data_IF_579537506132
#
_entry.id   IF_579537506132
#
_cell.length_a   1.000
_cell.length_b   1.000
_cell.length_c   1.000
_cell.angle_alpha   90.00
_cell.angle_beta   90.00
_cell.angle_gamma   90.00
#
_symmetry.space_group_name_H-M   'P 1'
#
loop_
_entity.id
_entity.type
_entity.pdbx_description
1 polymer ?
#
# COMPACT_ATOMS: atom_id res chain seq x y z
N UNK A 1 1.14 -21.40 21.59
CA UNK A 1 2.27 -20.95 21.74
C UNK A 1 2.09 -19.42 21.21
N UNK A 2 2.67 -18.82 22.05
CA UNK A 2 3.09 -17.13 21.13
C UNK A 2 3.67 -17.03 20.05
N UNK A 3 2.61 -16.62 19.16
CA UNK A 3 3.16 -16.42 17.46
C UNK A 3 4.75 -15.77 18.01
N UNK A 4 4.77 -14.26 18.24
CA UNK A 4 5.88 -13.40 18.11
C UNK A 4 6.98 -14.68 18.93
N UNK A 5 7.11 -15.13 19.86
CA UNK A 5 8.33 -16.08 19.66
C UNK A 5 8.53 -17.46 18.97
N UNK A 6 7.39 -17.60 18.68
CA UNK A 6 7.92 -18.97 17.15
C UNK A 6 8.59 -17.91 16.23
N UNK A 7 7.88 -16.84 15.60
CA UNK A 7 8.30 -16.37 15.20
C UNK A 7 10.04 -15.88 15.12
N UNK A 8 9.98 -15.79 15.66
CA UNK A 8 11.58 -15.01 16.26
C UNK A 8 12.37 -16.21 16.24
N UNK A 9 11.85 -17.60 16.67
CA UNK A 9 12.68 -19.15 16.61
C UNK A 9 13.01 -19.33 14.84
N UNK A 10 11.75 -18.67 14.48
CA UNK A 10 11.75 -19.10 12.98
C UNK A 10 12.86 -18.45 12.34
N UNK A 11 12.75 -17.22 12.21
CA UNK A 11 14.16 -16.21 12.23
C UNK A 11 15.41 -16.58 12.12
N UNK A 12 15.73 -17.35 12.94
CA UNK A 12 16.78 -17.71 13.58
C UNK A 12 17.18 -18.94 12.97
N UNK A 13 16.27 -19.55 12.79
CA UNK A 13 16.44 -21.46 12.05
C UNK A 13 16.58 -20.95 10.64
N UNK A 14 15.92 -19.70 9.64
CA UNK A 14 15.76 -19.29 8.56
C UNK A 14 17.37 -18.32 8.49
N UNK A 15 17.47 -17.49 8.81
CA UNK A 15 19.07 -16.69 8.58
C UNK A 15 18.83 -16.02 7.33
N UNK A 16 17.56 -15.53 7.23
CA UNK A 16 17.14 -15.01 6.08
C UNK A 16 16.04 -15.49 5.38
N UNK A 17 14.96 -15.00 4.96
CA UNK A 17 14.12 -15.39 4.14
C UNK A 17 13.88 -15.06 2.41
N UNK A 18 15.27 -14.79 2.14
CA UNK A 18 15.29 -14.45 0.22
C UNK A 18 17.04 -15.26 0.63
N UNK A 19 17.24 -15.91 -1.06
CA UNK A 19 17.80 -16.28 -1.56
C UNK A 19 18.26 -16.18 -2.93
N UNK A 20 19.32 -15.73 -3.33
CA UNK A 20 19.71 -15.18 -4.80
C UNK A 20 19.47 -17.01 -5.87
N UNK A 21 19.62 -17.57 -6.80
CA UNK A 21 19.62 -18.23 -7.34
C UNK A 21 19.11 -18.31 -8.69
N UNK A 22 20.71 -18.23 -9.20
CA UNK A 22 20.81 -18.32 -10.44
C UNK A 22 19.51 -19.26 -11.38
N UNK A 23 19.30 -18.15 -13.03
CA UNK A 23 18.55 -18.56 -13.98
C UNK A 23 19.19 -19.71 -14.81
N UNK A 24 20.60 -19.55 -15.28
CA UNK A 24 21.76 -19.96 -15.74
C UNK A 24 21.92 -21.05 -15.19
N UNK A 25 23.45 -22.24 -15.26
CA UNK A 25 23.89 -22.79 -15.21
C UNK A 25 25.09 -22.68 -15.64
N UNK A 26 26.62 -22.84 -14.74
CA UNK A 26 28.05 -22.65 -15.83
C UNK A 26 28.34 -24.24 -15.08
N UNK A 27 28.91 -25.42 -15.97
CA UNK A 27 29.09 -26.35 -15.82
C UNK A 27 30.45 -26.92 -16.85
N UNK A 28 30.70 -26.04 -17.21
CA UNK A 28 31.57 -25.93 -18.26
C UNK A 28 32.18 -25.04 -19.12
N UNK A 29 33.59 -24.61 -19.95
CA UNK A 29 33.93 -23.71 -20.22
C UNK A 29 33.15 -23.20 -21.36
N UNK A 30 32.41 -24.11 -21.79
CA UNK A 30 31.33 -23.27 -23.48
C UNK A 30 30.28 -22.53 -22.15
N UNK A 31 29.87 -22.85 -21.27
CA UNK A 31 28.44 -22.02 -20.81
C UNK A 31 29.10 -20.96 -19.98
N UNK A 32 30.43 -21.10 -19.25
CA UNK A 32 31.11 -19.97 -19.08
C UNK A 32 31.47 -18.63 -20.10
N UNK A 33 31.86 -19.51 -20.73
CA UNK A 33 32.02 -18.06 -21.98
C UNK A 33 30.60 -17.83 -22.54
N UNK A 34 30.07 -18.39 -22.51
CA UNK A 34 28.04 -17.83 -23.12
C UNK A 34 28.06 -16.79 -21.96
N UNK A 35 27.67 -16.96 -20.56
CA UNK A 35 27.80 -16.60 -19.43
C UNK A 35 28.70 -15.48 -18.82
N UNK A 36 29.76 -15.16 -18.99
CA UNK A 36 30.76 -14.39 -19.15
C UNK A 36 31.21 -14.09 -19.70
N UNK A 37 32.78 -14.24 -19.61
CA UNK A 37 34.15 -13.75 -20.44
C UNK A 37 34.44 -14.56 -21.29
N UNK A 38 34.18 -14.47 -23.08
CA UNK A 38 33.83 -12.97 -23.61
C UNK A 38 32.59 -12.92 -24.10
N UNK A 39 31.69 -14.27 -23.83
CA UNK A 39 30.16 -13.89 -24.95
C UNK A 39 29.17 -12.41 -24.59
N UNK A 40 29.83 -12.47 -22.89
CA UNK A 40 29.26 -11.30 -21.98
C UNK A 40 29.31 -9.76 -22.66
N UNK A 41 30.23 -9.52 -23.72
CA UNK A 41 30.37 -8.21 -24.28
C UNK A 41 29.32 -8.41 -24.96
N UNK A 42 28.38 -9.11 -25.74
CA UNK A 42 27.29 -8.60 -27.29
C UNK A 42 26.42 -8.18 -25.96
N UNK A 43 25.62 -8.85 -25.01
CA UNK A 43 24.59 -8.20 -24.54
C UNK A 43 24.95 -6.87 -23.85
N UNK A 44 26.11 -6.34 -23.48
CA UNK A 44 26.37 -5.14 -23.09
C UNK A 44 26.39 -4.42 -24.13
N UNK A 45 26.72 -4.80 -25.11
CA UNK A 45 27.33 -3.75 -26.49
C UNK A 45 25.77 -3.29 -26.79
N UNK A 46 24.74 -4.31 -27.00
CA UNK A 46 23.23 -4.19 -27.24
C UNK A 46 23.18 -3.49 -26.59
N UNK A 47 22.56 -3.09 -25.12
CA UNK A 47 22.12 -2.39 -24.06
C UNK A 47 22.85 -0.57 -24.29
N UNK A 48 24.36 -0.86 -24.80
CA UNK A 48 24.76 0.51 -25.16
C UNK A 48 24.29 0.89 -26.21
N UNK A 49 23.86 0.19 -27.21
CA UNK A 49 22.77 0.92 -28.37
C UNK A 49 22.01 1.22 -28.17
N UNK A 50 21.37 0.55 -27.55
CA UNK A 50 19.63 0.62 -27.29
C UNK A 50 19.58 0.07 -25.92
N UNK A 51 19.39 1.33 -24.97
CA UNK A 51 18.76 1.00 -23.36
C UNK A 51 17.60 0.05 -23.14
N UNK A 52 16.68 0.30 -24.05
CA UNK A 52 15.51 -0.46 -23.67
C UNK A 52 16.10 -1.98 -23.55
N UNK A 53 16.55 -2.58 -24.45
CA UNK A 53 17.47 -3.77 -24.35
C UNK A 53 17.82 -4.24 -23.10
N UNK A 54 17.99 -3.25 -21.71
CA UNK A 54 18.08 -3.42 -20.61
C UNK A 54 16.80 -4.60 -19.82
N UNK A 55 15.95 -4.33 -20.33
CA UNK A 55 14.60 -4.88 -19.91
C UNK A 55 14.65 -6.17 -20.62
N UNK A 56 15.08 -6.43 -21.71
CA UNK A 56 15.10 -7.94 -22.34
C UNK A 56 16.74 -8.68 -21.81
N UNK A 57 17.58 -8.16 -22.11
CA UNK A 57 18.82 -9.15 -21.73
C UNK A 57 19.24 -8.97 -20.28
N UNK A 58 18.37 -8.56 -19.39
CA UNK A 58 18.91 -8.53 -17.72
C UNK A 58 17.34 -8.90 -17.41
N UNK A 59 17.47 -9.30 -16.25
CA UNK A 59 16.22 -9.55 -14.69
C UNK A 59 15.48 -7.87 -14.42
N UNK A 60 16.18 -7.05 -14.78
CA UNK A 60 15.74 -5.57 -14.67
C UNK A 60 14.12 -5.74 -14.85
N UNK A 61 13.48 -6.09 -15.70
CA UNK A 61 12.28 -5.88 -16.18
C UNK A 61 11.13 -7.06 -15.30
N UNK A 62 12.03 -7.48 -14.43
CA UNK A 62 11.01 -8.66 -13.23
C UNK A 62 11.27 -8.17 -11.94
N UNK A 63 12.74 -7.09 -11.25
CA UNK A 63 12.88 -6.97 -10.31
C UNK A 63 12.29 -5.00 -9.89
N UNK A 64 12.23 -5.45 -8.43
CA UNK A 64 11.44 -4.12 -7.45
C UNK A 64 12.59 -4.02 -6.92
N UNK A 65 12.97 -2.96 -5.81
CA UNK A 65 13.94 -2.44 -4.99
C UNK A 65 12.78 -2.01 -3.82
N UNK A 66 13.02 -2.80 -2.58
CA UNK A 66 12.36 -2.60 -1.02
C UNK A 66 12.94 -1.55 -0.36
N UNK A 67 12.72 -0.30 -0.48
CA UNK A 67 13.13 0.92 0.10
C UNK A 67 12.77 1.04 1.84
N UNK A 68 13.87 1.22 2.31
CA UNK A 68 13.34 1.95 4.07
C UNK A 68 14.29 2.37 4.18
N UNK A 69 14.25 4.06 5.36
CA UNK A 69 14.98 4.16 6.04
C UNK A 69 15.03 3.66 7.47
N UNK A 70 13.57 2.65 7.72
CA UNK A 70 13.61 2.42 8.75
C UNK A 70 13.22 3.32 9.93
N UNK A 71 12.53 4.63 9.61
CA UNK A 71 12.11 5.39 10.17
C UNK A 71 10.32 5.24 11.02
N UNK A 72 9.61 4.15 9.95
CA UNK A 72 7.97 3.93 10.81
C UNK A 72 7.96 2.59 10.63
N UNK A 73 8.75 1.67 11.14
CA UNK A 73 8.72 -0.11 11.32
C UNK A 73 7.59 -0.52 11.93
N UNK A 74 6.83 -0.73 11.45
CA UNK A 74 5.40 -1.35 11.52
C UNK A 74 4.71 -0.53 13.01
N UNK A 75 4.44 -0.88 13.56
CA UNK A 75 3.92 0.14 15.01
C UNK A 75 5.14 0.14 15.84
N UNK A 76 6.51 0.02 15.61
CA UNK A 76 7.38 0.17 16.61
C UNK A 76 8.08 1.41 16.56
N UNK A 77 7.48 2.23 15.22
CA UNK A 77 8.17 3.48 15.09
C UNK A 77 9.54 3.27 14.43
N UNK A 78 10.72 4.03 14.94
CA UNK A 78 12.21 4.49 14.11
C UNK A 78 12.79 3.86 15.54
N UNK A 79 13.47 2.61 14.60
CA UNK A 79 14.10 1.40 14.77
C UNK A 79 15.67 1.35 14.32
N UNK A 80 15.80 1.95 12.99
CA UNK A 80 16.49 2.03 12.89
C UNK A 80 16.38 1.37 10.91
N UNK A 81 17.49 1.32 9.96
CA UNK A 81 17.23 0.55 9.01
C UNK A 81 17.59 -0.70 9.16
N UNK A 82 18.78 -1.30 9.86
CA UNK A 82 19.08 -2.91 9.61
C UNK A 82 17.85 -3.24 10.65
N UNK A 83 17.20 -2.89 12.06
CA UNK A 83 16.00 -3.63 12.18
C UNK A 83 14.79 -3.94 11.13
N UNK A 84 15.01 -2.93 10.47
CA UNK A 84 13.61 -2.91 9.67
C UNK A 84 13.87 -4.30 8.05
N UNK A 85 14.73 -4.63 8.16
CA UNK A 85 14.98 -5.67 7.51
C UNK A 85 14.73 -6.88 7.37
N UNK A 86 13.94 -7.40 8.63
CA UNK A 86 13.01 -8.71 7.99
C UNK A 86 11.37 -8.36 7.78
N UNK A 87 11.33 -6.98 7.59
CA UNK A 87 9.70 -6.65 7.47
C UNK A 87 10.66 -6.59 5.60
N UNK A 88 11.26 -5.93 5.16
CA UNK A 88 11.78 -5.71 4.01
C UNK A 88 11.86 -7.40 3.50
N UNK A 89 12.70 -8.09 4.14
CA UNK A 89 12.28 -9.53 3.89
C UNK A 89 11.17 -9.89 3.38
N UNK A 90 10.05 -10.36 4.49
CA UNK A 90 9.19 -10.34 4.38
C UNK A 90 8.30 -9.58 2.93
N UNK A 91 8.54 -8.85 2.96
CA UNK A 91 7.52 -7.73 1.79
C UNK A 91 8.47 -8.50 0.33
N UNK A 92 9.37 -8.73 0.23
CA UNK A 92 9.80 -9.29 -0.80
C UNK A 92 9.74 -10.69 -1.07
N UNK A 93 9.84 -11.74 0.08
CA UNK A 93 8.66 -13.03 -0.22
C UNK A 93 7.29 -12.64 -0.83
N UNK A 94 6.33 -11.81 -0.70
CA UNK A 94 4.85 -11.50 -1.01
C UNK A 94 4.84 -10.90 -2.39
N UNK A 95 6.00 -10.33 -2.84
CA UNK A 95 6.59 -10.18 -4.30
C UNK A 95 6.15 -11.13 -4.86
N UNK A 96 7.01 -12.10 -4.17
CA UNK A 96 7.38 -13.46 -5.27
C UNK A 96 6.17 -14.23 -5.52
N UNK A 97 5.48 -14.67 -4.21
CA UNK A 97 4.53 -15.65 -4.02
C UNK A 97 3.20 -15.02 -4.42
N UNK A 98 2.79 -14.27 -4.76
CA UNK A 98 1.81 -13.53 -5.36
C UNK A 98 1.41 -12.57 -6.48
N UNK A 99 3.14 -12.34 -6.93
CA UNK A 99 3.02 -11.50 -7.97
C UNK A 99 4.26 -12.23 -9.18
N UNK A 100 5.14 -13.19 -8.50
CA UNK A 100 6.17 -13.63 -9.28
C UNK A 100 7.09 -12.46 -9.19
N UNK A 101 7.21 -11.47 -8.94
CA UNK A 101 8.21 -10.08 -9.10
C UNK A 101 9.29 -10.56 -8.49
N UNK A 102 10.72 -10.50 -8.71
CA UNK A 102 12.00 -10.90 -7.85
C UNK A 102 11.72 -9.63 -7.54
N UNK A 103 12.10 -9.20 -6.05
CA UNK A 103 12.10 -8.14 -4.92
C UNK A 103 13.17 -8.15 -4.13
N UNK A 104 14.04 -7.21 -4.15
CA UNK A 104 15.36 -6.86 -3.55
C UNK A 104 15.12 -5.88 -2.15
N UNK A 105 15.68 -6.45 -0.86
CA UNK A 105 15.22 -5.36 0.15
C UNK A 105 16.65 -4.63 0.39
N UNK A 106 16.23 -2.69 0.89
CA UNK A 106 17.51 -2.38 0.33
C UNK A 106 17.27 -1.47 1.72
N UNK A 107 17.72 -1.49 2.84
CA UNK A 107 17.79 -0.31 4.47
C UNK A 107 19.11 0.61 4.35
N UNK A 108 18.32 1.82 3.73
CA UNK A 108 19.49 2.84 3.85
C UNK A 108 19.73 3.83 5.13
N UNK A 109 21.01 4.40 4.96
CA UNK A 109 21.69 4.77 6.45
C UNK A 109 21.53 6.01 6.87
N UNK A 110 19.90 6.77 5.88
CA UNK A 110 19.75 8.18 6.13
C UNK A 110 18.33 8.61 6.18
N UNK A 111 18.19 9.60 6.90
CA UNK A 111 16.77 10.49 7.16
C UNK A 111 16.80 11.49 6.63
N UNK A 112 18.05 12.32 5.67
CA UNK A 112 17.87 12.99 4.93
C UNK A 112 17.20 13.11 3.56
N UNK A 113 16.33 14.05 3.02
CA UNK A 113 15.29 13.65 2.10
C UNK A 113 16.11 13.92 1.03
N UNK A 114 16.79 14.63 0.86
CA UNK A 114 17.97 14.54 -0.56
C UNK A 114 18.85 13.43 -1.12
N UNK A 115 19.83 13.24 0.24
CA UNK A 115 20.33 12.01 0.26
C UNK A 115 19.98 10.59 -0.02
N UNK A 116 18.49 10.44 0.68
CA UNK A 116 17.74 9.43 0.50
C UNK A 116 16.99 9.16 -0.93
N UNK A 117 16.78 10.21 -1.43
CA UNK A 117 15.96 10.48 -2.96
C UNK A 117 17.36 10.15 -3.98
N UNK A 118 18.71 11.25 -3.36
CA UNK A 118 19.79 10.82 -4.43
C UNK A 118 20.30 9.53 -4.35
N UNK A 119 20.39 8.81 -3.59
CA UNK A 119 20.80 6.76 -3.16
C UNK A 119 19.68 6.26 -4.10
N UNK A 120 18.25 6.55 -3.92
CA UNK A 120 17.34 5.66 -4.41
C UNK A 120 17.78 5.96 -6.29
N UNK A 121 17.74 7.01 -6.26
CA UNK A 121 17.78 7.59 -8.31
C UNK A 121 19.21 6.89 -8.82
N UNK A 122 20.30 6.59 -8.22
CA UNK A 122 21.32 6.20 -8.48
C UNK A 122 21.04 4.60 -8.69
N UNK A 123 21.01 4.16 -7.96
CA UNK A 123 20.31 2.66 -7.99
C UNK A 123 19.45 1.84 -8.71
N UNK A 124 19.05 3.18 -9.46
CA UNK A 124 17.21 2.61 -9.89
C UNK A 124 17.48 1.89 -11.23
N UNK A 125 18.96 2.15 -11.39
CA UNK A 125 18.65 1.42 -13.38
C UNK A 125 18.98 -0.17 -13.47
N UNK A 126 18.82 -1.02 -11.73
CA UNK A 126 18.99 -1.87 -12.02
C UNK A 126 17.68 -2.56 -11.68
N UNK A 127 16.37 -1.75 -11.60
CA UNK A 127 14.88 -2.02 -11.01
C UNK A 127 14.41 -1.87 -12.28
N UNK A 128 13.04 -2.34 -12.12
CA UNK A 128 11.91 -2.22 -12.88
C UNK A 128 10.95 -1.67 -12.62
N UNK A 129 11.54 -1.28 -10.92
CA UNK A 129 10.33 0.01 -9.93
C UNK A 129 10.88 -0.05 -8.72
N UNK A 130 10.36 0.85 -7.96
CA UNK A 130 10.90 1.29 -6.55
C UNK A 130 9.71 1.36 -5.64
N UNK A 131 9.69 0.40 -5.17
CA UNK A 131 8.40 0.25 -3.71
C UNK A 131 9.25 0.79 -2.54
N UNK A 132 8.63 2.04 -1.70
CA UNK A 132 8.91 2.74 -0.52
C UNK A 132 8.03 2.16 0.65
N UNK A 133 8.74 1.80 1.49
CA UNK A 133 8.24 1.20 2.65
C UNK A 133 8.97 1.75 4.09
N UNK A 134 7.91 1.81 5.27
CA UNK A 134 7.97 2.13 6.25
C UNK A 134 8.98 3.56 6.60
N UNK A 135 8.74 4.66 5.97
CA UNK A 135 9.61 5.25 6.02
C UNK A 135 8.10 6.61 6.64
N UNK A 136 8.88 7.38 7.65
CA UNK A 136 8.13 7.96 8.67
C UNK A 136 7.40 9.93 7.41
N UNK A 137 5.86 9.78 7.99
CA UNK A 137 5.50 10.98 7.27
C UNK A 137 6.07 11.97 8.49
N UNK A 138 6.38 13.41 7.86
CA UNK A 138 5.69 13.93 6.79
C UNK A 138 6.88 13.53 5.40
N UNK A 139 7.87 13.02 5.55
CA UNK A 139 9.04 12.99 4.97
C UNK A 139 8.66 11.89 3.81
N UNK A 140 7.76 10.72 4.07
CA UNK A 140 7.78 9.74 2.81
C UNK A 140 6.64 10.65 1.46
N UNK A 141 6.37 11.20 1.89
CA UNK A 141 5.70 12.19 0.49
C UNK A 141 6.73 12.92 0.16
N UNK A 142 7.68 13.68 0.17
CA UNK A 142 8.16 14.23 -0.03
C UNK A 142 8.90 13.41 -1.30
N UNK A 143 9.75 12.17 -0.65
CA UNK A 143 10.87 11.27 -0.88
C UNK A 143 10.39 10.98 -2.21
N UNK A 144 8.41 10.29 -2.29
CA UNK A 144 7.94 9.69 -2.91
C UNK A 144 8.10 10.73 -4.42
N UNK A 145 7.25 12.54 -3.98
CA UNK A 145 7.22 12.97 -5.15
C UNK A 145 8.57 13.62 -6.04
N UNK A 146 9.60 13.57 -4.81
CA UNK A 146 10.71 13.88 -5.73
C UNK A 146 11.36 12.70 -6.82
N UNK A 147 11.19 11.50 -5.82
CA UNK A 147 11.52 10.34 -7.08
C UNK A 147 10.75 10.06 -8.19
N UNK A 148 9.42 10.74 -8.25
CA UNK A 148 8.19 10.56 -9.21
C UNK A 148 8.88 11.44 -10.02
N UNK A 149 9.78 12.07 -10.02
CA UNK A 149 9.65 14.13 -10.43
C UNK A 149 11.17 12.98 -11.55
N UNK A 150 12.32 12.72 -10.91
CA UNK A 150 13.33 12.40 -11.50
C UNK A 150 13.38 10.55 -11.88
N UNK A 151 12.64 9.78 -11.41
CA UNK A 151 12.53 8.13 -12.03
C UNK A 151 11.90 8.09 -13.24
N UNK A 152 12.45 7.23 -14.25
CA UNK A 152 12.16 6.61 -15.55
C UNK A 152 10.98 5.52 -15.48
N UNK A 153 11.37 4.92 -14.22
CA UNK A 153 10.64 3.69 -13.39
C UNK A 153 9.67 4.32 -12.52
N UNK A 154 8.67 3.31 -12.55
CA UNK A 154 7.30 3.39 -11.02
C UNK A 154 7.88 3.65 -9.71
N UNK A 155 7.67 4.55 -8.75
CA UNK A 155 7.50 4.91 -7.82
C UNK A 155 6.44 4.59 -6.99
N UNK A 156 6.26 4.02 -5.78
CA UNK A 156 5.46 3.79 -5.21
C UNK A 156 5.50 3.74 -4.02
N UNK A 157 4.65 4.46 -2.83
CA UNK A 157 4.48 4.32 -1.40
C UNK A 157 3.77 3.07 -0.56
N UNK A 158 3.99 2.01 -0.18
CA UNK A 158 2.83 1.00 -0.28
C UNK A 158 1.97 1.48 1.04
N UNK A 159 2.41 1.68 2.05
CA UNK A 159 1.68 2.27 3.19
C UNK A 159 0.75 3.18 3.08
N UNK A 160 0.67 3.92 2.14
CA UNK A 160 -0.06 5.47 1.77
C UNK A 160 -0.89 4.31 0.80
N UNK A 161 -0.57 4.14 -0.57
CA UNK A 161 -1.06 3.89 -1.48
C UNK A 161 -1.98 2.10 -1.71
N UNK A 162 -1.29 1.70 -1.53
CA UNK A 162 -1.14 0.25 -0.86
C UNK A 162 -2.37 -0.09 0.23
N UNK A 163 -2.48 0.55 1.17
CA UNK A 163 -3.37 0.54 2.25
C UNK A 163 -4.31 1.52 1.86
N UNK A 164 -4.67 2.51 0.90
CA UNK A 164 -5.71 3.19 0.03
C UNK A 164 -6.73 2.60 -0.67
N UNK A 165 -5.72 1.78 -1.72
CA UNK A 165 -6.37 0.72 -2.67
C UNK A 165 -7.07 -0.23 -1.63
N UNK A 166 -6.65 -1.25 -0.59
CA UNK A 166 -7.72 -2.07 -0.45
C UNK A 166 -8.21 -1.57 0.84
N UNK A 167 -8.43 -0.26 1.06
CA UNK A 167 -9.65 0.22 1.96
C UNK A 167 -10.48 0.68 1.34
N UNK A 168 -10.55 1.41 0.15
CA UNK A 168 -11.15 1.81 -0.68
C UNK A 168 -11.92 0.35 -1.84
N UNK A 169 -11.14 -1.09 -1.82
CA UNK A 169 -11.71 -2.06 -2.28
C UNK A 169 -13.00 -2.82 -1.34
N UNK A 170 -12.84 -2.65 -0.36
CA UNK A 170 -13.47 -2.81 0.65
C UNK A 170 -14.91 -2.25 1.15
N UNK A 171 -14.32 -1.09 1.00
CA UNK A 171 -15.45 -0.02 1.46
C UNK A 171 -16.63 -0.39 0.14
N UNK A 172 -15.94 0.05 -1.42
CA UNK A 172 -16.73 -0.36 -1.89
C UNK A 172 -17.98 -1.37 -2.28
N UNK A 173 -17.56 -2.92 -1.99
CA UNK A 173 -18.54 -3.85 -1.26
C UNK A 173 -19.54 -3.25 0.10
N UNK A 174 -18.67 -2.61 1.02
CA UNK A 174 -19.33 -2.70 2.06
C UNK A 174 -20.50 -1.62 2.29
N UNK A 175 -20.32 -0.57 1.05
CA UNK A 175 -21.58 0.28 0.77
C UNK A 175 -22.43 -0.28 -0.11
N UNK A 176 -22.37 -1.75 -1.02
CA UNK A 176 -23.28 -1.91 -1.42
C UNK A 176 -23.98 -2.95 -0.31
N UNK A 177 -23.63 -3.77 0.33
CA UNK A 177 -23.87 -4.84 1.43
C UNK A 177 -24.74 -3.69 2.35
N UNK A 178 -24.80 -2.52 2.77
CA UNK A 178 -25.65 -1.64 3.57
C UNK A 178 -26.46 -0.71 2.39
N UNK A 179 -26.95 -0.87 1.34
CA UNK A 179 -27.23 0.28 0.20
C UNK A 179 -27.04 1.56 0.29
N UNK A 180 -25.88 1.92 0.14
CA UNK A 180 -25.36 3.08 0.57
C UNK A 180 -24.02 3.39 -1.03
N UNK A 181 -24.22 4.36 -1.31
CA UNK A 181 -22.89 4.88 -2.48
C UNK A 181 -21.32 5.47 -2.02
N UNK A 182 -20.52 5.85 -2.90
CA UNK A 182 -19.57 6.41 -2.28
C UNK A 182 -19.64 7.63 -2.24
N UNK A 183 -20.81 8.91 -3.25
CA UNK A 183 -21.40 9.86 -3.67
C UNK A 183 -21.75 10.28 -2.21
N UNK A 184 -22.71 9.31 -1.53
CA UNK A 184 -23.28 9.54 -0.61
C UNK A 184 -22.87 9.43 0.65
N UNK A 185 -22.25 8.71 1.13
CA UNK A 185 -21.37 8.50 2.17
C UNK A 185 -20.99 8.94 2.90
N UNK A 186 -21.12 9.50 4.32
CA UNK A 186 -20.48 10.57 5.03
C UNK A 186 -19.26 9.28 5.72
N UNK A 187 -18.25 10.11 5.50
CA UNK A 187 -16.92 9.17 5.72
C UNK A 187 -15.55 9.86 7.00
N UNK A 188 -15.71 9.20 7.95
CA UNK A 188 -14.33 9.82 9.15
C UNK A 188 -13.49 8.82 8.70
N UNK A 189 -12.53 9.66 8.48
CA UNK A 189 -10.96 8.95 8.68
C UNK A 189 -10.06 9.17 9.95
N UNK A 190 -9.59 9.00 10.93
CA UNK A 190 -9.17 8.83 12.25
C UNK A 190 -7.22 8.58 11.77
N UNK A 191 -6.57 9.51 12.11
CA UNK A 191 -5.26 9.36 11.73
C UNK A 191 -4.94 10.09 10.51
N UNK A 192 -4.36 11.07 10.37
CA UNK A 192 -3.84 11.82 9.62
C UNK A 192 -2.33 11.58 9.01
N UNK A 193 -1.84 10.86 9.22
CA UNK A 193 -0.49 10.15 8.90
C UNK A 193 -0.31 10.34 7.27
N UNK A 194 0.40 9.43 7.05
CA UNK A 194 0.80 8.46 5.60
C UNK A 194 -0.38 7.50 5.07
N UNK A 195 -0.75 7.02 6.12
CA UNK A 195 -1.85 6.25 5.47
C UNK A 195 -3.35 6.89 5.24
N UNK A 196 -3.67 7.84 6.17
CA UNK A 196 -4.68 8.45 6.26
C UNK A 196 -5.03 9.19 5.14
N UNK A 197 -3.82 10.52 4.91
CA UNK A 197 -4.00 10.97 4.04
C UNK A 197 -3.97 10.40 2.42
N UNK A 198 -3.64 9.45 2.14
CA UNK A 198 -3.58 8.95 1.30
C UNK A 198 -5.10 7.99 0.79
N UNK A 199 -5.80 7.67 2.02
CA UNK A 199 -7.25 6.85 1.73
C UNK A 199 -8.14 8.03 1.60
N UNK A 200 -7.96 8.99 1.98
CA UNK A 200 -8.48 10.53 1.71
C UNK A 200 -8.86 11.07 0.43
N UNK A 201 -7.34 10.79 -0.25
CA UNK A 201 -7.19 11.15 -1.47
C UNK A 201 -7.96 10.41 -2.11
N UNK A 202 -7.72 9.17 -2.30
CA UNK A 202 -7.92 7.90 -3.33
C UNK A 202 -9.62 7.83 -3.00
N UNK A 203 -10.21 8.53 -2.12
CA UNK A 203 -11.90 8.12 -1.66
C UNK A 203 -12.30 8.99 -2.63
N UNK A 204 -11.84 10.38 -2.36
CA UNK A 204 -11.96 11.81 -2.90
C UNK A 204 -12.14 11.53 -4.73
N UNK A 205 -11.24 10.54 -5.07
CA UNK A 205 -11.45 10.07 -6.46
C UNK A 205 -11.98 8.87 -6.59
N UNK A 206 -12.22 8.18 -6.21
CA UNK A 206 -13.36 7.45 -6.05
C UNK A 206 -15.06 7.79 -6.06
N UNK A 207 -15.32 9.64 -5.76
CA UNK A 207 -16.52 9.98 -5.52
C UNK A 207 -16.91 10.61 -4.41
N UNK A 208 -15.99 10.12 -3.21
CA UNK A 208 -16.33 10.70 -1.59
C UNK A 208 -16.35 12.00 -1.75
N UNK A 209 -17.63 12.81 -1.15
CA UNK A 209 -17.75 14.20 -1.10
C UNK A 209 -17.92 14.51 0.58
N UNK A 210 -18.44 13.51 1.27
CA UNK A 210 -18.62 13.71 2.38
C UNK A 210 -17.60 12.97 3.21
N UNK A 211 -16.48 14.23 3.39
CA UNK A 211 -14.88 13.38 4.52
C UNK A 211 -14.55 14.05 5.55
N UNK A 212 -14.71 13.82 6.64
CA UNK A 212 -13.95 14.40 7.84
C UNK A 212 -12.67 13.58 8.03
N UNK A 213 -11.79 14.27 8.31
CA UNK A 213 -10.14 13.56 8.84
C UNK A 213 -10.16 13.97 10.33
N UNK A 214 -9.81 13.39 11.04
CA UNK A 214 -8.94 13.53 12.42
C UNK A 214 -7.66 12.95 12.75
N UNK A 215 -7.07 14.15 13.91
CA UNK A 215 -5.84 13.57 13.92
C UNK A 215 -6.10 13.81 15.63
N UNK A 216 -4.70 13.76 16.43
CA UNK A 216 -4.94 13.85 17.59
C UNK A 216 -4.97 15.11 18.80
N UNK A 217 -5.54 16.26 17.89
CA UNK A 217 -5.92 17.36 18.44
C UNK A 217 -6.74 17.59 17.47
N UNK A 218 -7.89 16.44 17.15
CA UNK A 218 -9.29 16.94 16.79
C UNK A 218 -9.32 16.77 15.29
N UNK A 219 -10.61 17.01 14.90
CA UNK A 219 -11.24 17.46 13.26
C UNK A 219 -10.78 18.56 12.56
N UNK A 220 -9.80 17.92 11.35
CA UNK A 220 -8.79 18.84 10.94
C UNK A 220 -9.85 20.07 9.47
N UNK A 221 -10.06 21.18 10.32
CA UNK A 221 -10.14 22.41 9.64
C UNK A 221 -9.45 23.21 8.98
N UNK A 222 -9.98 24.12 8.19
CA UNK A 222 -9.38 24.90 7.34
C UNK A 222 -9.31 26.14 8.39
N UNK A 223 -7.70 26.85 8.27
CA UNK A 223 -7.49 27.55 9.08
C UNK A 223 -6.91 27.17 10.78
N UNK A 224 -7.13 26.08 10.87
CA UNK A 224 -6.52 25.52 11.94
C UNK A 224 -4.87 25.44 12.20
N UNK A 225 -4.37 26.73 13.31
CA UNK A 225 -2.79 26.38 13.76
C UNK A 225 -1.88 25.51 14.00
N UNK A 226 -0.28 24.92 13.21
CA UNK A 226 0.29 23.96 13.23
C UNK A 226 0.23 22.85 12.43
N UNK A 227 -0.95 23.26 11.09
CA UNK A 227 -0.83 21.94 10.59
C UNK A 227 0.34 21.61 9.56
N UNK A 228 0.61 20.69 9.46
CA UNK A 228 1.70 20.54 8.37
C UNK A 228 1.04 20.50 6.59
N UNK A 229 2.11 20.59 5.75
CA UNK A 229 1.49 21.18 4.47
C UNK A 229 0.69 19.86 3.79
N UNK A 230 0.67 18.56 4.59
CA UNK A 230 -0.42 17.32 4.03
C UNK A 230 -1.71 17.83 4.92
N UNK A 231 -1.70 18.12 5.82
CA UNK A 231 -3.07 18.38 6.54
C UNK A 231 -3.16 19.67 5.95
N UNK A 232 -2.84 20.93 5.43
CA UNK A 232 -3.15 21.84 5.11
C UNK A 232 -3.94 22.12 3.76
N UNK A 233 -3.61 20.75 2.38
CA UNK A 233 -3.92 20.37 1.77
C UNK A 233 -5.46 19.86 1.75
N UNK A 234 -5.66 18.93 2.87
CA UNK A 234 -6.42 18.27 3.38
C UNK A 234 -7.77 18.73 3.68
N UNK A 235 -7.38 19.85 4.74
CA UNK A 235 -8.08 20.87 5.13
C UNK A 235 -9.11 21.63 4.57
N UNK A 236 -8.70 21.87 3.06
CA UNK A 236 -9.05 22.64 2.35
C UNK A 236 -10.07 21.75 1.24
N UNK A 237 -9.50 21.04 1.39
CA UNK A 237 -10.36 19.60 0.27
C UNK A 237 -11.60 18.48 0.94
N UNK A 238 -11.75 18.77 2.69
CA UNK A 238 -11.81 17.68 3.27
C UNK A 238 -13.31 18.67 4.12
N UNK A 239 -14.11 18.13 5.13
CA UNK A 239 -15.17 18.71 6.31
C UNK A 239 -15.84 19.61 5.41
N UNK A 240 -16.50 19.07 4.56
CA UNK A 240 -17.66 20.02 3.70
C UNK A 240 -18.30 21.13 4.34
N UNK A 241 -19.17 20.57 5.82
CA UNK A 241 -19.89 20.95 6.80
C UNK A 241 -19.35 21.56 7.44
N UNK A 242 -17.92 21.60 7.80
CA UNK A 242 -17.54 22.64 8.82
C UNK A 242 -17.76 22.63 10.19
N UNK A 243 -17.55 21.09 10.32
CA UNK A 243 -17.69 20.43 12.03
C UNK A 243 -15.90 20.85 12.51
N UNK A 244 -16.72 21.31 13.44
CA UNK A 244 -15.23 21.43 14.60
C UNK A 244 -15.42 20.28 15.85
N UNK A 245 -14.05 19.74 16.95
CA UNK A 245 -14.39 19.01 17.64
C UNK A 245 -13.60 17.72 17.79
N UNK A 246 -13.74 16.88 18.76
CA UNK A 246 -13.37 15.26 19.12
C UNK A 246 -14.05 14.60 17.42
N UNK A 247 -13.08 13.33 17.58
CA UNK A 247 -13.41 12.07 16.75
C UNK A 247 -15.07 11.82 17.18
N UNK A 248 -15.50 11.36 18.67
CA UNK A 248 -16.80 11.73 18.40
C UNK A 248 -17.54 12.40 18.24
N UNK A 249 -17.29 13.59 17.44
CA UNK A 249 -18.32 14.81 17.18
C UNK A 249 -18.53 14.37 15.45
N UNK A 250 -16.93 13.79 15.06
CA UNK A 250 -16.87 13.10 14.01
C UNK A 250 -18.00 12.33 13.76
N UNK A 251 -17.54 11.15 14.35
CA UNK A 251 -18.33 9.92 14.10
C UNK A 251 -20.12 10.36 14.29
N UNK A 252 -20.55 11.49 15.16
CA UNK A 252 -22.20 11.39 15.21
C UNK A 252 -22.38 11.63 13.20
N UNK A 253 -23.28 10.42 13.23
CA UNK A 253 -24.26 10.28 12.04
C UNK A 253 -23.27 10.42 10.83
N UNK A 254 -21.98 9.77 11.30
CA UNK A 254 -21.14 9.29 10.13
C UNK A 254 -21.98 7.84 9.30
N UNK A 255 -21.46 7.38 8.35
CA UNK A 255 -21.62 6.42 7.66
C UNK A 255 -20.34 5.30 7.44
N UNK A 256 -19.34 5.76 7.60
CA UNK A 256 -18.17 4.71 7.76
C UNK A 256 -17.29 5.72 8.54
N UNK A 257 -16.52 4.64 9.41
CA UNK A 257 -15.49 5.12 9.95
C UNK A 257 -14.24 4.42 9.53
N UNK A 258 -12.95 4.35 9.29
CA UNK A 258 -11.83 3.91 8.80
C UNK A 258 -10.74 4.57 10.10
N UNK A 259 -10.31 4.18 10.50
CA UNK A 259 -9.16 3.97 11.64
C UNK A 259 -7.60 3.48 11.59
N UNK A 260 -6.49 4.63 11.70
CA UNK A 260 -5.13 4.15 11.00
C UNK A 260 -4.20 5.05 12.07
N UNK A 261 -4.93 4.80 12.92
CA UNK A 261 -4.23 5.60 14.34
C UNK A 261 -3.95 4.78 15.54
N UNK A 262 -4.18 4.74 16.84
CA UNK A 262 -4.18 4.47 18.09
C UNK A 262 -5.03 3.48 18.29
N UNK A 263 -4.21 2.62 19.43
CA UNK A 263 -5.53 1.34 19.77
C UNK A 263 -6.21 2.22 20.66
N UNK A 264 -7.31 1.66 20.78
CA UNK A 264 -8.45 1.68 22.07
C UNK A 264 -9.11 3.06 21.90
N UNK A 265 -9.03 3.92 20.37
CA UNK A 265 -9.45 5.37 20.88
C UNK A 265 -11.12 5.59 20.51
N UNK A 266 -11.57 4.31 19.83
CA UNK A 266 -13.16 4.74 19.48
C UNK A 266 -13.84 3.45 20.45
N UNK A 267 -14.96 4.29 21.18
CA UNK A 267 -15.90 3.27 22.04
C UNK A 267 -16.98 3.03 21.46
N UNK A 268 -17.72 1.87 22.52
CA UNK A 268 -19.13 1.97 21.40
C UNK A 268 -20.04 2.53 21.29
N UNK A 269 -20.39 4.06 22.43
CA UNK A 269 -21.10 4.88 22.32
C UNK A 269 -20.93 5.80 20.76
N UNK A 270 -19.33 5.73 20.57
CA UNK A 270 -19.14 6.55 19.10
C UNK A 270 -20.16 5.79 17.98
N UNK A 271 -19.59 4.44 18.08
CA UNK A 271 -20.03 3.73 17.04
C UNK A 271 -21.62 3.78 16.99
N UNK A 272 -22.21 3.53 18.50
CA UNK A 272 -23.88 3.70 18.41
C UNK A 272 -24.11 4.89 18.07
N UNK A 273 -23.42 5.84 17.89
CA UNK A 273 -23.76 7.08 17.20
C UNK A 273 -24.02 7.61 15.65
N UNK A 274 -23.11 6.96 14.74
CA UNK A 274 -23.04 6.54 13.88
C UNK A 274 -24.36 6.46 12.91
N UNK A 275 -24.47 6.10 12.06
CA UNK A 275 -25.89 6.28 11.16
C UNK A 275 -25.89 4.88 10.87
N UNK A 276 -27.67 4.36 10.62
CA UNK A 276 -28.00 3.00 10.39
C UNK A 276 -27.10 2.32 9.09
N UNK A 277 -26.40 1.27 9.22
CA UNK A 277 -25.57 0.37 8.06
C UNK A 277 -24.07 1.26 8.34
N UNK A 278 -23.87 1.15 9.65
CA UNK A 278 -22.66 2.07 9.60
C UNK A 278 -21.55 0.98 9.18
N UNK A 279 -20.43 1.38 8.44
CA UNK A 279 -19.46 0.44 7.83
C UNK A 279 -18.18 0.76 9.42
N UNK A 280 -17.30 -0.01 9.86
CA UNK A 280 -16.23 0.11 10.83
C UNK A 280 -15.23 -0.29 10.49
N UNK A 281 -13.95 0.21 9.93
CA UNK A 281 -12.45 -0.21 9.39
C UNK A 281 -11.68 0.24 10.41
N UNK A 282 -11.39 -0.50 11.88
CA UNK A 282 -10.40 -0.31 12.63
C UNK A 282 -9.11 -0.74 12.52
N UNK A 283 -8.25 -0.34 11.44
CA UNK A 283 -6.59 -0.96 11.17
C UNK A 283 -6.09 -0.76 12.08
N UNK A 284 -5.78 -0.07 12.82
CA UNK A 284 -4.53 -0.43 13.83
C UNK A 284 -3.83 -1.43 14.07
N UNK A 285 -2.68 -1.66 13.84
CA UNK A 285 -1.59 -2.95 14.42
C UNK A 285 -0.61 -2.69 15.33
N UNK A 286 -0.79 -3.22 16.48
CA UNK A 286 -1.47 -5.11 16.39
C UNK A 286 -2.51 -4.72 17.07
N UNK A 287 -2.93 -3.35 17.91
CA UNK A 287 -4.27 -3.22 18.50
C UNK A 287 -5.12 -2.48 17.88
N UNK A 288 -6.34 -2.57 17.64
CA UNK A 288 -7.13 -1.92 16.67
C UNK A 288 -7.53 -0.61 17.63
N UNK A 289 -8.15 0.38 17.06
CA UNK A 289 -9.17 1.13 17.62
C UNK A 289 -10.70 1.09 18.40
N UNK A 290 -10.89 -0.11 17.79
CA UNK A 290 -11.53 -0.93 18.56
C UNK A 290 -11.78 -2.56 18.46
N UNK A 291 -12.16 -3.12 18.91
CA UNK A 291 -12.17 -4.43 18.83
C UNK A 291 -13.49 -4.89 17.65
N UNK A 292 -13.46 -5.58 16.96
CA UNK A 292 -14.28 -5.62 15.59
C UNK A 292 -15.30 -6.38 16.40
N UNK A 293 -15.35 -7.52 17.13
CA UNK A 293 -16.56 -7.92 18.50
C UNK A 293 -16.80 -6.82 18.84
N UNK A 294 -16.76 -5.45 19.41
CA UNK A 294 -17.37 -4.02 20.31
C UNK A 294 -18.03 -3.20 19.66
N UNK A 295 -17.11 -3.47 18.25
CA UNK A 295 -17.92 -2.57 16.86
C UNK A 295 -19.13 -3.33 16.30
N UNK A 296 -19.59 -4.37 15.97
CA UNK A 296 -20.40 -4.95 15.66
C UNK A 296 -21.70 -5.22 17.37
N UNK A 297 -21.27 -5.31 18.23
CA UNK A 297 -21.97 -5.34 19.66
C UNK A 297 -22.63 -3.86 19.61
N UNK A 298 -22.26 -2.88 19.39
CA UNK A 298 -22.56 -1.33 19.20
C UNK A 298 -23.30 -1.39 18.40
N UNK A 299 -23.42 -1.63 17.03
CA UNK A 299 -24.38 -1.72 16.02
C UNK A 299 -23.65 -1.40 14.58
N UNK A 300 -22.67 -1.62 14.59
CA UNK A 300 -21.74 -1.86 12.96
C UNK A 300 -23.01 -3.15 12.03
N UNK A 301 -22.79 -2.60 11.00
CA UNK A 301 -23.37 -3.36 9.65
C UNK A 301 -21.95 -4.09 8.99
N UNK A 302 -21.18 -3.91 9.13
CA UNK A 302 -20.38 -4.62 8.36
C UNK A 302 -18.97 -3.81 8.88
N UNK A 303 -18.16 -4.80 9.18
CA UNK A 303 -16.68 -4.71 9.98
C UNK A 303 -15.72 -4.95 9.12
N UNK A 304 -14.43 -4.65 8.95
CA UNK A 304 -13.40 -5.14 8.47
C UNK A 304 -11.75 -4.38 8.96
N UNK A 305 -10.68 -5.64 9.21
CA UNK A 305 -10.19 -4.85 10.25
C UNK A 305 -8.34 -5.75 9.25
N UNK A 306 -6.82 -5.12 9.66
CA UNK A 306 -6.25 -5.17 9.47
C UNK A 306 -5.88 -6.52 9.64
N UNK A 307 -6.42 -6.90 10.94
CA UNK A 307 -5.88 -8.44 11.65
C UNK A 307 -6.57 -9.78 10.68
N UNK A 308 -5.52 -10.80 10.94
CA UNK A 308 -5.94 -11.69 9.82
C UNK A 308 -6.82 -12.86 11.17
N UNK A 309 -7.11 -12.74 12.16
CA UNK A 309 -7.87 -13.35 13.21
C UNK A 309 -9.05 -13.02 12.98
N UNK A 310 -9.47 -11.70 11.92
CA UNK A 310 -10.94 -11.97 11.74
C UNK A 310 -11.46 -11.94 10.19
N UNK A 311 -12.52 -11.55 10.09
CA UNK A 311 -13.43 -11.94 8.90
C UNK A 311 -13.17 -10.22 8.74
N UNK A 312 -13.28 -10.73 6.85
CA UNK A 312 -12.78 -8.87 6.41
C UNK A 312 -11.17 -8.52 6.17
N UNK A 313 -10.62 -9.62 6.25
CA UNK A 313 -9.03 -8.56 6.42
C UNK A 313 -8.67 -7.84 5.37
N UNK A 314 -8.25 -6.56 5.67
CA UNK A 314 -8.17 -5.70 4.94
C UNK A 314 -6.39 -5.40 4.94
N UNK A 315 -6.17 -5.91 3.75
CA UNK A 315 -4.48 -6.12 3.69
C UNK A 315 -3.98 -5.51 2.64
N UNK A 316 -2.59 -4.88 2.70
CA UNK A 316 -2.07 -4.29 1.22
C UNK A 316 -1.54 -5.41 0.52
N UNK A 317 -1.59 -6.70 0.83
CA UNK A 317 -1.02 -7.52 0.15
C UNK A 317 -2.13 -7.64 -1.05
N UNK A 318 -3.32 -7.77 -1.04
CA UNK A 318 -3.76 -7.78 -2.30
C UNK A 318 -3.55 -6.58 -3.16
N UNK A 319 -3.12 -5.49 -3.38
CA UNK A 319 -2.61 -4.64 -4.15
C UNK A 319 -1.62 -4.87 -4.43
N UNK A 320 -0.26 -4.51 -3.57
CA UNK A 320 0.94 -3.91 -4.42
C UNK A 320 1.50 -4.81 -4.96
N UNK A 321 1.23 -6.55 -4.90
CA UNK A 321 2.38 -7.21 -5.67
C UNK A 321 2.07 -7.05 -7.22
N UNK A 322 -0.25 -7.12 -6.97
CA UNK A 322 -0.28 -7.41 -8.32
C UNK A 322 -0.55 -5.61 -9.25
N UNK A 323 -0.41 -4.05 -8.24
CA UNK A 323 -0.03 -3.34 -9.26
C UNK A 323 1.40 -3.59 -9.69
N UNK A 324 2.61 -3.91 -9.01
CA UNK A 324 3.73 -3.94 -9.73
C UNK A 324 3.74 -5.00 -10.76
N UNK A 325 2.98 -6.03 -10.50
CA UNK A 325 2.87 -6.87 -11.94
C UNK A 325 2.47 -6.12 -13.40
N UNK A 326 1.46 -5.03 -13.06
CA UNK A 326 0.75 -4.67 -13.95
C UNK A 326 1.32 -3.83 -14.68
N UNK A 327 2.41 -2.97 -13.85
CA UNK A 327 3.17 -1.80 -13.81
C UNK A 327 4.35 -2.18 -14.90
N UNK A 328 4.90 -3.47 -14.07
CA UNK A 328 6.14 -4.33 -14.64
C UNK A 328 5.60 -4.53 -16.30
N UNK A 329 4.51 -5.19 -16.44
CA UNK A 329 4.05 -6.09 -17.85
C UNK A 329 4.17 -4.98 -18.89
N UNK A 330 3.63 -3.75 -18.31
CA UNK A 330 3.38 -2.61 -19.81
C UNK A 330 4.52 -1.72 -19.55
N UNK A 331 5.54 -1.74 -18.40
CA UNK A 331 6.54 -1.42 -18.46
C UNK A 331 6.20 0.39 -18.32
N UNK A 332 5.15 0.37 -17.05
CA UNK A 332 5.10 2.03 -16.82
C UNK A 332 5.69 2.60 -16.28
N UNK A 333 6.04 4.16 -16.72
CA UNK A 333 6.64 5.12 -15.90
C UNK A 333 6.28 5.35 -14.68
N UNK A 334 5.52 5.54 -14.33
CA UNK A 334 4.48 5.95 -13.23
C UNK A 334 3.42 4.76 -12.70
N UNK A 335 2.82 4.75 -11.82
CA UNK A 335 1.62 4.23 -11.13
C UNK A 335 0.85 5.14 -10.70
N UNK A 336 0.24 5.81 -11.66
CA UNK A 336 -0.83 7.16 -11.54
C UNK A 336 -2.07 6.59 -10.57
N UNK A 337 -3.06 7.38 -10.19
CA UNK A 337 -4.49 7.59 -9.56
C UNK A 337 -5.00 6.85 -10.15
N UNK A 338 -5.09 6.91 -11.75
CA UNK A 338 -6.42 5.57 -12.48
C UNK A 338 -5.76 3.86 -12.03
N UNK A 339 -4.63 4.10 -12.33
CA UNK A 339 -3.88 2.76 -12.53
C UNK A 339 -4.43 1.87 -10.88
N UNK A 340 -4.27 3.23 -9.37
CA UNK A 340 -4.72 2.97 -8.38
C UNK A 340 -6.70 2.41 -8.36
N UNK A 341 -7.42 3.41 -9.01
CA UNK A 341 -8.60 3.56 -8.95
C UNK A 341 -9.00 2.20 -9.27
N UNK A 342 -8.38 1.71 -10.52
CA UNK A 342 -8.63 0.46 -11.53
C UNK A 342 -8.30 -1.22 -10.00
N UNK A 343 -6.82 -0.53 -9.47
CA UNK A 343 -6.42 -1.65 -8.87
C UNK A 343 -8.00 -2.33 -7.97
N UNK A 344 -7.96 -0.79 -6.91
CA UNK A 344 -9.33 -0.75 -6.34
C UNK A 344 -11.19 -1.56 -6.96
N UNK A 345 -11.25 -1.14 -8.06
CA UNK A 345 -11.88 -1.93 -8.73
C UNK A 345 -11.79 -3.72 -8.88
N UNK A 346 -10.69 -3.77 -9.32
CA UNK A 346 -10.44 -5.02 -9.89
C UNK A 346 -10.74 -6.22 -8.07
N UNK A 347 -9.93 -5.59 -7.20
CA UNK A 347 -10.06 -6.50 -5.87
C UNK A 347 -11.77 -6.29 -5.60
N UNK A 348 -12.47 -5.63 -5.63
CA UNK A 348 -13.69 -5.64 -5.24
C UNK A 348 -14.63 -6.54 -5.77
N UNK A 349 -14.27 -6.54 -7.24
CA UNK A 349 -15.41 -6.83 -8.23
C UNK A 349 -14.84 -8.62 -8.42
N UNK A 350 -13.70 -8.97 -7.26
CA UNK A 350 -13.58 -10.54 -6.67
C UNK A 350 -14.87 -11.10 -6.25
N UNK A 351 -15.61 -10.41 -5.52
CA UNK A 351 -16.64 -10.88 -4.63
C UNK A 351 -17.44 -10.64 -5.18
N UNK A 352 -18.17 -12.00 -5.63
CA UNK A 352 -19.07 -11.77 -6.79
C UNK A 352 -20.53 -11.40 -5.54
N UNK A 353 -21.67 -11.01 -6.52
CA UNK A 353 -22.41 -10.07 -5.76
C UNK A 353 -23.08 -11.31 -5.22
N UNK A 354 -23.80 -12.81 -5.39
CA UNK A 354 -24.02 -13.48 -5.07
C UNK A 354 -23.54 -14.00 -3.38
N UNK A 355 -22.19 -13.96 -3.62
CA UNK A 355 -20.97 -14.26 -2.40
C UNK A 355 -21.40 -13.26 -1.30
N UNK A 356 -21.22 -11.65 -1.66
CA UNK A 356 -21.07 -10.21 -1.06
C UNK A 356 -22.15 -10.43 0.26
N UNK A 357 -21.40 -10.53 1.23
CA UNK A 357 -22.08 -10.17 2.87
C UNK A 357 -21.82 -9.18 3.69
N UNK A 358 -22.46 -8.94 4.88
CA UNK A 358 -21.28 -8.28 5.48
C UNK A 358 -20.22 -9.17 6.41
N UNK A 359 -20.25 -10.22 5.93
CA UNK A 359 -19.00 -11.11 6.63
C UNK A 359 -17.72 -11.53 5.77
N UNK A 360 -18.17 -11.18 4.27
CA UNK A 360 -17.33 -11.02 3.02
C UNK A 360 -17.41 -9.58 2.21
N UNK A 361 -16.85 -9.01 2.38
CA UNK A 361 -16.62 -7.68 1.30
C UNK A 361 -15.09 -7.55 0.87
N UNK A 362 -14.64 -8.31 0.76
CA UNK A 362 -13.01 -8.36 0.23
C UNK A 362 -12.19 -9.83 -0.07
N UNK A 363 -11.91 -10.39 -0.98
CA UNK A 363 -11.15 -11.75 -0.84
C UNK A 363 -9.84 -11.67 0.04
N UNK A 364 -9.74 -13.25 0.60
CA UNK A 364 -8.52 -13.44 0.98
C UNK A 364 -7.49 -13.28 0.43
N UNK A 365 -6.71 -12.90 1.10
CA UNK A 365 -5.08 -13.02 0.86
C UNK A 365 -4.55 -13.96 0.16
N UNK A 366 -5.33 -14.94 0.09
CA UNK A 366 -4.51 -16.13 -1.00
C UNK A 366 -5.39 -16.64 -1.55
N UNK A 367 -6.49 -15.76 -2.13
CA UNK A 367 -7.16 -15.77 -3.50
C UNK A 367 -6.25 -15.52 -4.37
N UNK A 368 -5.66 -17.12 -5.49
CA UNK A 368 -4.86 -16.71 -6.51
C UNK A 368 -5.47 -15.92 -7.83
N UNK A 369 -6.84 -15.61 -7.66
CA UNK A 369 -7.26 -14.74 -8.90
C UNK A 369 -6.90 -13.12 -8.60
N UNK A 370 -6.44 -12.92 -7.32
CA UNK A 370 -6.36 -11.34 -7.54
C UNK A 370 -4.94 -10.74 -7.52
N UNK A 371 -3.90 -11.47 -7.62
CA UNK A 371 -2.72 -10.54 -8.23
C UNK A 371 -3.35 -10.80 -9.87
N UNK A 372 -3.50 -12.06 -10.50
CA UNK A 372 -3.94 -11.71 -12.21
C UNK A 372 -4.75 -10.22 -12.39
N UNK A 373 -6.01 -10.28 -11.59
CA UNK A 373 -7.30 -9.53 -11.78
C UNK A 373 -6.18 -7.85 -11.41
N UNK A 374 -5.57 -7.81 -10.47
CA UNK A 374 -5.27 -6.30 -10.47
C UNK A 374 -4.05 -6.19 -11.61
N UNK A 375 -3.20 -7.17 -11.87
CA UNK A 375 -1.89 -6.77 -12.70
C UNK A 375 -2.17 -6.40 -14.66
N UNK A 376 -3.81 -6.95 -14.97
CA UNK A 376 -4.63 -6.70 -15.86
C UNK A 376 -5.03 -5.54 -15.85
N UNK A 377 -6.17 -5.03 -14.87
CA UNK A 377 -6.60 -4.34 -14.71
C UNK A 377 -5.83 -2.55 -14.74
N UNK A 378 -4.43 -2.77 -14.01
CA UNK A 378 -3.48 -1.68 -13.83
C UNK A 378 -2.81 -1.43 -14.90
N UNK A 379 -2.26 -2.39 -15.84
CA UNK A 379 -1.96 -2.42 -17.13
C UNK A 379 -2.28 -2.06 -17.80
N UNK A 380 -3.89 -2.08 -18.22
CA UNK A 380 -4.97 -1.60 -18.72
C UNK A 380 -5.11 -0.08 -18.38
N UNK A 381 -5.34 0.25 -17.23
CA UNK A 381 -5.15 1.69 -17.28
C UNK A 381 -3.95 2.46 -17.55
N UNK A 382 -2.79 1.43 -17.56
CA UNK A 382 -1.39 2.52 -17.45
C UNK A 382 -1.84 2.70 -19.26
N UNK A 383 -1.64 1.81 -20.03
CA UNK A 383 -2.16 2.14 -21.67
C UNK A 383 -3.05 3.16 -21.65
N UNK A 384 -3.99 2.88 -21.14
CA UNK A 384 -5.55 4.18 -21.39
C UNK A 384 -4.72 5.64 -21.02
N UNK A 385 -3.94 5.77 -19.70
CA UNK A 385 -3.47 6.99 -19.26
C UNK A 385 -2.38 7.39 -19.98
N UNK A 386 -1.44 6.61 -21.10
CA UNK A 386 0.02 6.97 -21.37
C UNK A 386 0.72 7.00 -21.13
N UNK A 387 1.02 6.06 -19.85
CA UNK A 387 2.33 5.66 -18.94
C UNK A 387 2.89 4.66 -19.13
N UNK A 388 2.09 3.86 -19.92
CA UNK A 388 3.21 2.51 -20.45
C UNK A 388 4.12 2.65 -21.56
N UNK A 389 4.87 1.75 -22.11
CA UNK A 389 5.77 1.64 -22.51
C UNK A 389 5.36 1.05 -23.53
N UNK A 390 5.16 -0.29 -23.44
CA UNK A 390 4.50 -1.43 -24.54
C UNK A 390 3.05 -2.11 -24.03
#
# INVERSE_FOLDING_TARGET
MDIRQEALKKHYEWKGKLEIAPRTHVTNSEELSLAYTPGVAEPCLAIRDDYEKSYLLTRRANMVAVITDGSAILGLGDIGPEAGMPVMEGKCVLFKEFAGVDAFPLCVRTKDVDELVRTIYLISGSFGGNNLEDIAATRCFEVERKLKEICDIPVFHDDQHGTAVVVAAALLNALKVVGKTMETAKVVINGAGSAGVAIGKHLMNLGVKDLIMVDRFGIICEGMEGLNPAHEEMSRKTNPRHITGTLADAMRGADVFIGVSAPGVVTREMVASMNEGACVFPMANPVPEIHPDEALAAGAAVVGSGRSDYKNQINNVLAFPGIFRGALDCRAKDINEAMKVAASYAIANLVADDELSADYIIPKAFDKRVGPAVAEAVAKAARETGVARI
#
